data_IF_677217149446
#
_entry.id   IF_677217149446
#
_cell.length_a   1.000
_cell.length_b   1.000
_cell.length_c   1.000
_cell.angle_alpha   90.00
_cell.angle_beta   90.00
_cell.angle_gamma   90.00
#
_symmetry.space_group_name_H-M   'P 1'
#
loop_
_entity.id
_entity.type
_entity.pdbx_description
1 polymer ?
#
# COMPACT_ATOMS: atom_id res chain seq x y z
N UNK A 1 -13.08 -76.94 10.68
CA UNK A 1 -12.16 -75.46 11.26
C UNK A 1 -13.50 -74.81 11.12
N UNK A 2 -14.74 -74.57 11.15
CA UNK A 2 -15.24 -73.90 12.10
C UNK A 2 -15.01 -71.94 11.35
N UNK A 3 -16.12 -71.75 11.03
CA UNK A 3 -17.49 -71.15 11.24
C UNK A 3 -17.33 -69.51 11.33
N UNK A 4 -17.60 -68.23 10.65
CA UNK A 4 -19.11 -68.40 10.10
C UNK A 4 -19.53 -66.98 11.23
N UNK A 5 -19.72 -66.11 10.57
CA UNK A 5 -21.18 -65.58 10.41
C UNK A 5 -21.15 -63.68 10.44
N UNK A 6 -22.00 -63.47 9.07
CA UNK A 6 -22.41 -62.30 9.17
C UNK A 6 -23.43 -61.83 10.79
N UNK A 7 -24.04 -60.72 10.49
CA UNK A 7 -25.06 -59.77 11.33
C UNK A 7 -25.23 -58.66 11.32
N UNK A 8 -26.24 -57.87 10.02
CA UNK A 8 -26.86 -56.83 10.31
C UNK A 8 -27.62 -57.73 11.51
N UNK A 9 -28.55 -56.83 12.17
CA UNK A 9 -29.61 -56.81 13.40
C UNK A 9 -29.85 -55.86 13.98
N UNK A 10 -31.32 -54.94 13.97
CA UNK A 10 -31.29 -53.84 15.11
C UNK A 10 -32.15 -54.52 15.98
N UNK A 11 -32.67 -53.41 17.24
CA UNK A 11 -33.90 -53.49 17.75
C UNK A 11 -34.21 -52.41 18.45
N UNK A 12 -35.67 -52.03 18.21
CA UNK A 12 -36.49 -50.91 18.98
C UNK A 12 -36.67 -51.12 20.75
N UNK A 13 -36.33 -50.70 21.46
CA UNK A 13 -37.35 -50.54 22.63
C UNK A 13 -36.86 -49.06 23.50
N UNK A 14 -37.99 -48.55 24.20
CA UNK A 14 -39.30 -48.45 24.40
C UNK A 14 -39.48 -47.29 25.66
N UNK A 15 -39.66 -46.01 25.17
CA UNK A 15 -40.40 -45.38 26.43
C UNK A 15 -39.55 -44.48 27.44
N UNK A 16 -38.88 -43.81 27.01
CA UNK A 16 -39.06 -42.53 28.62
C UNK A 16 -39.62 -41.55 28.04
N UNK A 17 -40.36 -40.63 28.19
CA UNK A 17 -40.56 -39.20 27.59
C UNK A 17 -40.05 -38.85 28.66
N UNK A 18 -38.69 -37.73 28.00
CA UNK A 18 -38.26 -36.39 28.76
C UNK A 18 -39.09 -35.38 28.17
N UNK A 19 -39.84 -34.49 28.09
CA UNK A 19 -40.01 -33.57 27.63
C UNK A 19 -38.88 -32.56 27.88
N UNK A 20 -37.92 -32.54 27.08
CA UNK A 20 -37.28 -31.30 27.05
C UNK A 20 -37.62 -30.48 25.76
N UNK A 21 -38.50 -28.96 26.68
CA UNK A 21 -38.79 -28.31 25.69
C UNK A 21 -37.24 -27.89 24.81
N UNK A 22 -37.20 -28.36 23.39
CA UNK A 22 -36.21 -27.91 22.33
C UNK A 22 -37.18 -26.53 22.28
N UNK A 23 -36.39 -25.54 23.30
CA UNK A 23 -36.78 -24.06 22.57
C UNK A 23 -35.53 -24.25 21.33
N UNK A 24 -36.24 -24.38 19.96
CA UNK A 24 -35.05 -24.30 18.68
C UNK A 24 -35.02 -22.59 18.73
N UNK A 25 -33.50 -22.51 19.62
CA UNK A 25 -32.88 -21.29 18.89
C UNK A 25 -33.07 -21.25 17.64
N UNK A 26 -33.86 -20.67 16.85
CA UNK A 26 -33.44 -20.21 15.42
C UNK A 26 -32.17 -19.57 15.25
N UNK A 27 -31.48 -20.06 14.58
CA UNK A 27 -30.13 -19.42 14.07
C UNK A 27 -30.88 -18.29 13.45
N UNK A 28 -30.72 -16.79 13.95
CA UNK A 28 -31.15 -15.99 13.00
C UNK A 28 -30.33 -15.48 11.65
N UNK A 29 -30.82 -15.61 10.89
CA UNK A 29 -30.17 -16.06 9.64
C UNK A 29 -29.31 -14.61 9.82
N UNK A 30 -28.09 -14.62 9.15
CA UNK A 30 -27.06 -13.41 8.80
C UNK A 30 -27.89 -12.44 8.30
N UNK A 31 -27.75 -11.04 8.57
CA UNK A 31 -28.13 -10.14 7.50
C UNK A 31 -27.49 -10.69 6.62
N UNK A 32 -28.12 -10.00 5.33
CA UNK A 32 -28.07 -9.67 4.04
C UNK A 32 -27.54 -8.33 3.57
N UNK A 33 -27.50 -7.24 4.42
CA UNK A 33 -27.04 -5.97 3.92
C UNK A 33 -26.68 -5.24 5.48
N UNK A 34 -25.62 -4.44 5.40
CA UNK A 34 -25.47 -3.61 6.15
C UNK A 34 -25.80 -1.90 6.46
N UNK A 35 -26.08 -1.87 7.35
CA UNK A 35 -26.43 -0.26 7.95
C UNK A 35 -25.19 0.22 8.85
N UNK A 36 -24.85 0.91 8.39
CA UNK A 36 -23.59 2.30 9.16
C UNK A 36 -24.68 3.15 9.47
N UNK A 37 -24.27 3.40 10.35
CA UNK A 37 -24.89 4.59 11.60
C UNK A 37 -23.65 5.56 12.02
N UNK A 38 -23.43 6.72 11.65
CA UNK A 38 -22.17 7.23 12.41
C UNK A 38 -22.88 8.30 13.73
N UNK A 39 -22.40 8.59 14.55
CA UNK A 39 -22.76 9.53 15.53
C UNK A 39 -21.36 10.63 15.82
N UNK A 40 -21.30 11.49 15.18
CA UNK A 40 -19.77 12.03 15.74
C UNK A 40 -19.94 13.41 16.51
N UNK A 41 -19.69 13.49 17.50
CA UNK A 41 -19.66 14.95 18.66
C UNK A 41 -18.70 15.65 17.87
N UNK A 42 -19.19 16.94 17.79
CA UNK A 42 -18.54 18.42 17.34
C UNK A 42 -18.40 18.20 16.01
N UNK A 43 -19.05 17.51 14.77
CA UNK A 43 -18.91 17.45 13.62
C UNK A 43 -19.10 18.60 13.16
N UNK A 44 -19.25 19.68 12.15
CA UNK A 44 -19.92 20.29 11.31
C UNK A 44 -21.07 20.13 11.04
N UNK A 45 -22.16 20.54 10.50
CA UNK A 45 -23.61 19.93 9.67
C UNK A 45 -23.05 19.82 7.73
N UNK A 46 -23.40 19.52 7.43
CA UNK A 46 -22.81 19.47 5.55
C UNK A 46 -21.59 19.19 5.43
N UNK A 47 -21.01 18.34 6.33
CA UNK A 47 -19.83 18.29 5.76
C UNK A 47 -19.57 16.76 4.94
N UNK A 48 -19.17 16.30 4.38
CA UNK A 48 -18.84 15.21 3.08
C UNK A 48 -18.21 14.24 3.84
N UNK A 49 -19.22 13.09 3.97
CA UNK A 49 -18.70 11.58 4.31
C UNK A 49 -18.52 10.90 3.41
N UNK A 50 -17.51 10.33 3.01
CA UNK A 50 -17.03 9.75 1.85
C UNK A 50 -16.86 8.12 2.09
N UNK A 51 -16.96 6.83 1.99
CA UNK A 51 -16.65 5.73 2.08
C UNK A 51 -16.13 4.82 1.05
N UNK A 52 -14.56 5.29 1.44
CA UNK A 52 -13.90 4.57 0.58
C UNK A 52 -12.87 3.17 0.63
N UNK A 53 -12.98 1.90 0.07
CA UNK A 53 -12.36 1.03 0.22
C UNK A 53 -11.03 1.20 0.99
N UNK A 54 -10.95 0.58 1.57
CA UNK A 54 -9.44 0.44 2.47
C UNK A 54 -8.74 -0.73 2.63
N UNK A 55 -6.92 -0.98 2.48
CA UNK A 55 -6.51 -1.73 2.61
C UNK A 55 -6.15 -2.55 0.94
N UNK A 56 -6.40 -1.51 0.29
CA UNK A 56 -5.91 -2.37 -1.31
C UNK A 56 -5.00 -2.04 -1.89
N UNK A 57 -3.98 -0.92 -0.80
CA UNK A 57 -2.25 -0.88 -1.36
C UNK A 57 -2.77 0.32 -2.84
N UNK A 58 -3.75 0.74 -2.68
CA UNK A 58 -4.14 1.48 -4.12
C UNK A 58 -5.15 3.11 -3.71
N UNK A 59 -4.89 4.07 -4.31
CA UNK A 59 -5.65 4.91 -4.44
C UNK A 59 -7.31 4.84 -5.01
N UNK A 60 -8.37 4.31 -3.59
CA UNK A 60 -9.75 3.94 -3.96
C UNK A 60 -10.61 5.06 -4.25
N UNK A 61 -11.47 4.95 -5.24
CA UNK A 61 -12.67 6.16 -5.42
C UNK A 61 -13.36 5.85 -4.22
N UNK A 62 -14.50 6.58 -3.38
CA UNK A 62 -15.39 6.28 -2.52
C UNK A 62 -16.59 5.18 -3.51
N UNK A 63 -17.25 4.58 -2.79
CA UNK A 63 -18.07 3.70 -3.17
C UNK A 63 -19.81 4.67 -2.93
N UNK A 64 -19.40 5.50 -2.01
CA UNK A 64 -21.10 5.89 -1.79
C UNK A 64 -20.42 7.55 -0.81
N UNK A 65 -21.19 8.01 -0.65
CA UNK A 65 -21.08 9.32 -0.37
C UNK A 65 -22.11 9.75 0.08
N UNK A 66 -22.14 10.36 1.47
CA UNK A 66 -23.44 11.08 2.03
C UNK A 66 -22.58 12.51 2.88
N UNK A 67 -23.52 13.14 3.70
CA UNK A 67 -23.48 14.55 4.45
C UNK A 67 -23.68 14.25 5.87
N UNK A 68 -23.09 14.84 6.99
CA UNK A 68 -23.76 15.38 7.93
C UNK A 68 -24.93 16.02 8.21
N UNK A 69 -25.61 15.63 9.24
CA UNK A 69 -26.66 16.59 9.75
C UNK A 69 -26.76 16.34 11.61
N UNK A 70 -26.75 17.26 12.07
CA UNK A 70 -26.84 17.12 13.70
C UNK A 70 -25.37 16.08 14.04
N UNK A 71 -24.24 16.66 13.56
CA UNK A 71 -23.24 15.56 13.75
C UNK A 71 -23.50 13.80 13.21
N UNK A 72 -24.64 13.29 12.60
CA UNK A 72 -25.04 12.27 12.37
C UNK A 72 -24.91 11.61 10.46
N UNK A 73 -24.82 10.77 9.79
CA UNK A 73 -24.91 10.16 9.00
C UNK A 73 -25.31 8.50 8.74
N UNK A 74 -25.85 8.40 7.14
CA UNK A 74 -25.74 6.34 7.61
C UNK A 74 -25.17 6.24 6.20
N UNK A 75 -25.06 5.37 5.96
CA UNK A 75 -24.60 4.19 4.74
C UNK A 75 -25.54 3.44 4.88
N UNK A 76 -26.22 2.34 3.41
CA UNK A 76 -26.66 1.18 3.82
C UNK A 76 -26.13 0.51 2.30
N UNK A 77 -26.01 -0.83 2.25
CA UNK A 77 -25.23 -1.71 1.39
C UNK A 77 -25.50 -3.22 1.30
N UNK A 78 -24.69 -3.80 0.69
CA UNK A 78 -24.55 -5.27 0.72
C UNK A 78 -23.10 -5.33 0.21
N UNK A 79 -22.36 -6.43 1.01
CA UNK A 79 -21.28 -6.90 0.65
C UNK A 79 -21.34 -8.01 0.53
N UNK A 80 -20.47 -9.20 -0.30
CA UNK A 80 -20.09 -10.45 -0.32
C UNK A 80 -19.26 -11.41 0.56
N UNK A 81 -18.51 -10.66 1.20
CA UNK A 81 -17.79 -10.73 2.28
C UNK A 81 -17.10 -9.33 3.34
N UNK A 82 -16.63 -9.65 4.40
CA UNK A 82 -16.17 -8.02 5.08
C UNK A 82 -14.82 -7.61 4.38
N UNK A 83 -14.83 -6.31 4.37
CA UNK A 83 -14.40 -5.40 4.08
C UNK A 83 -13.82 -3.81 4.96
N UNK A 84 -12.87 -3.55 4.81
CA UNK A 84 -12.35 -2.02 5.65
C UNK A 84 -12.25 -1.21 4.52
N UNK A 85 -12.92 0.01 5.62
CA UNK A 85 -13.40 0.64 4.55
C UNK A 85 -12.19 2.33 5.78
N UNK A 86 -12.90 3.08 4.88
CA UNK A 86 -12.11 4.31 5.51
C UNK A 86 -13.35 5.59 5.23
N UNK A 87 -13.89 6.17 6.68
CA UNK A 87 -14.84 6.79 6.65
C UNK A 87 -14.13 8.48 6.30
N UNK A 88 -14.04 8.59 5.13
CA UNK A 88 -13.03 10.01 4.95
C UNK A 88 -14.36 11.02 4.83
N UNK A 89 -13.58 11.96 5.84
CA UNK A 89 -14.74 13.37 6.08
C UNK A 89 -13.62 14.74 5.62
N UNK A 90 -14.80 15.56 4.72
CA UNK A 90 -14.33 16.62 4.70
C UNK A 90 -13.49 16.53 3.42
N UNK A 91 -13.90 15.43 2.73
CA UNK A 91 -12.94 15.41 1.37
C UNK A 91 -11.45 15.03 1.81
N UNK A 92 -10.79 14.04 2.44
CA UNK A 92 -9.59 13.48 3.62
C UNK A 92 -9.22 14.41 4.15
N UNK A 93 -9.85 15.50 4.59
CA UNK A 93 -9.21 16.22 6.10
C UNK A 93 -9.35 15.24 7.58
N UNK A 94 -9.69 13.91 7.59
CA UNK A 94 -9.86 13.50 8.44
C UNK A 94 -10.51 11.60 7.81
N UNK A 95 -10.20 11.03 8.58
CA UNK A 95 -10.73 9.53 8.46
C UNK A 95 -11.33 8.54 9.63
N UNK A 96 -12.09 7.67 10.18
CA UNK A 96 -12.16 7.14 10.84
C UNK A 96 -12.20 5.26 9.41
N UNK A 97 -11.11 4.18 10.06
CA UNK A 97 -10.86 3.17 9.43
C UNK A 97 -12.43 2.19 10.51
N UNK A 98 -12.73 1.66 9.36
CA UNK A 98 -13.92 0.78 10.02
C UNK A 98 -14.15 -0.67 9.23
N UNK A 99 -14.25 -2.02 10.21
CA UNK A 99 -14.55 -2.92 9.41
C UNK A 99 -15.88 -3.56 8.66
N UNK A 100 -16.58 -3.59 7.32
CA UNK A 100 -18.25 -3.33 7.43
C UNK A 100 -18.24 -5.08 6.89
N UNK A 101 -18.87 -5.39 7.91
CA UNK A 101 -19.95 -6.76 7.44
C UNK A 101 -21.32 -6.35 7.38
N UNK A 102 -22.01 -7.65 6.86
CA UNK A 102 -23.58 -7.37 6.99
C UNK A 102 -23.88 -7.77 7.85
N UNK A 103 -23.94 -5.94 8.88
CA UNK A 103 -25.09 -5.88 10.05
C UNK A 103 -25.11 -4.36 9.98
N UNK A 104 -25.88 -4.60 10.98
CA UNK A 104 -26.29 -2.74 11.99
C UNK A 104 -24.78 -2.59 12.65
N UNK A 105 -24.26 -1.50 12.02
CA UNK A 105 -22.93 -0.89 12.72
C UNK A 105 -23.10 0.68 12.61
N UNK A 106 -22.62 0.65 14.53
CA UNK A 106 -22.75 1.98 14.69
C UNK A 106 -21.27 2.35 15.17
N UNK A 107 -20.99 3.71 14.56
CA UNK A 107 -19.78 4.71 14.94
C UNK A 107 -20.13 5.34 15.79
N UNK A 108 -19.11 6.20 16.61
CA UNK A 108 -19.34 7.00 17.70
C UNK A 108 -17.60 7.86 17.64
N UNK A 109 -17.48 8.92 17.53
CA UNK A 109 -16.08 9.63 17.85
C UNK A 109 -16.46 11.00 18.29
N UNK A 110 -15.62 11.68 18.83
CA UNK A 110 -15.33 13.23 19.00
C UNK A 110 -14.71 13.87 18.60
N UNK A 111 -15.34 14.76 17.18
CA UNK A 111 -14.37 15.45 16.59
C UNK A 111 -13.90 16.87 17.08
N UNK A 112 -12.64 17.02 16.57
CA UNK A 112 -11.63 18.51 16.58
C UNK A 112 -11.39 18.66 15.24
N UNK A 113 -12.11 20.16 14.75
CA UNK A 113 -11.06 20.25 13.58
C UNK A 113 -9.98 21.25 13.87
N UNK A 114 -8.96 20.84 13.51
CA UNK A 114 -7.94 22.33 13.16
C UNK A 114 -8.30 23.72 12.34
N UNK A 115 -8.21 25.07 12.85
CA UNK A 115 -7.76 25.55 12.22
C UNK A 115 -6.52 26.28 11.55
N UNK A 116 -5.58 25.87 12.08
CA UNK A 116 -4.47 25.97 10.59
C UNK A 116 -4.22 24.80 8.95
N UNK A 117 -5.41 24.20 8.67
CA UNK A 117 -5.56 23.07 7.95
C UNK A 117 -6.73 22.61 7.96
N UNK A 118 -7.57 23.09 8.54
CA UNK A 118 -8.95 22.26 8.65
C UNK A 118 -8.64 20.61 9.13
N UNK A 119 -7.70 20.16 9.10
CA UNK A 119 -7.75 18.88 9.46
C UNK A 119 -8.79 18.65 10.58
N UNK A 120 -9.26 17.30 10.39
CA UNK A 120 -10.35 16.89 11.50
C UNK A 120 -9.77 15.97 12.34
N UNK A 121 -9.15 15.77 13.44
CA UNK A 121 -8.92 14.69 14.52
C UNK A 121 -10.38 13.80 15.54
N UNK A 122 -10.00 13.00 15.50
CA UNK A 122 -11.02 11.96 16.14
C UNK A 122 -10.53 11.29 17.32
N UNK A 123 -11.15 11.60 18.47
CA UNK A 123 -10.99 11.07 19.69
C UNK A 123 -12.48 10.25 19.81
N UNK A 124 -12.29 8.91 20.89
CA UNK A 124 -12.68 8.09 21.67
C UNK A 124 -13.50 7.46 20.42
N UNK A 125 -13.03 7.18 19.68
CA UNK A 125 -13.61 6.43 18.52
C UNK A 125 -14.27 4.91 19.11
N UNK A 126 -15.16 4.89 18.84
CA UNK A 126 -15.89 3.35 19.02
C UNK A 126 -16.94 3.10 17.68
N UNK A 127 -16.58 1.89 17.30
CA UNK A 127 -17.29 0.88 16.41
C UNK A 127 -17.69 0.11 17.23
N UNK A 128 -19.24 -0.50 17.36
CA UNK A 128 -20.15 -1.46 17.75
C UNK A 128 -21.17 -2.21 16.84
N UNK A 129 -21.67 -3.21 16.57
CA UNK A 129 -22.31 -4.34 15.95
C UNK A 129 -21.59 -5.05 14.67
N UNK A 130 -20.31 -4.50 14.64
CA UNK A 130 -19.32 -5.28 12.98
C UNK A 130 -18.19 -6.69 14.22
N UNK A 131 -18.07 -7.57 14.57
CA UNK A 131 -17.75 -8.49 14.61
C UNK A 131 -16.44 -8.79 13.95
N UNK A 132 -16.11 -8.29 12.68
CA UNK A 132 -15.28 -7.97 11.54
C UNK A 132 -14.02 -6.88 12.45
N UNK A 133 -15.02 -6.30 12.97
CA UNK A 133 -14.34 -5.17 13.83
C UNK A 133 -13.62 -4.80 14.73
N UNK A 134 -14.35 -5.95 15.44
CA UNK A 134 -13.99 -6.07 17.12
C UNK A 134 -12.87 -7.54 16.87
N UNK A 135 -12.98 -8.45 16.35
CA UNK A 135 -11.95 -9.32 16.00
C UNK A 135 -10.73 -9.14 15.48
N UNK A 136 -10.65 -7.82 14.39
CA UNK A 136 -9.53 -7.03 13.63
C UNK A 136 -8.75 -6.28 15.28
N UNK A 137 -9.22 -5.47 15.89
CA UNK A 137 -9.23 -4.51 16.75
C UNK A 137 -8.44 -5.97 18.04
N UNK A 138 -9.17 -6.98 18.37
CA UNK A 138 -8.21 -8.00 19.26
C UNK A 138 -7.05 -8.22 18.49
N UNK A 139 -7.02 -8.71 17.32
CA UNK A 139 -6.17 -9.37 16.96
C UNK A 139 -4.91 -8.39 16.49
N UNK A 140 -4.64 -7.23 16.61
CA UNK A 140 -4.19 -5.67 16.12
C UNK A 140 -3.81 -5.44 17.71
N UNK A 141 -4.33 -5.98 19.06
CA UNK A 141 -3.87 -5.09 20.05
C UNK A 141 -2.18 -4.81 20.64
N UNK A 142 -1.89 -5.99 20.20
CA UNK A 142 -0.36 -5.85 20.11
C UNK A 142 0.32 -4.51 19.85
N UNK A 143 -0.25 -4.36 18.79
CA UNK A 143 0.27 -2.58 18.29
C UNK A 143 0.86 -1.58 19.71
N UNK A 144 -0.56 -2.06 20.22
CA UNK A 144 -0.13 -0.79 21.70
C UNK A 144 0.80 -1.31 22.16
N UNK A 145 1.57 -2.29 22.55
CA UNK A 145 2.73 -3.05 23.07
C UNK A 145 4.01 -2.34 21.85
N UNK A 146 3.85 -2.10 20.55
CA UNK A 146 4.87 -1.66 19.53
C UNK A 146 4.97 -0.33 20.10
N UNK A 147 3.93 0.94 19.99
CA UNK A 147 3.39 2.04 20.12
C UNK A 147 4.25 1.80 21.69
N UNK A 148 4.18 1.62 22.84
CA UNK A 148 4.70 2.41 23.90
C UNK A 148 6.29 1.69 23.56
N UNK A 149 6.97 0.42 23.12
CA UNK A 149 8.32 0.20 22.54
C UNK A 149 8.81 1.50 21.99
N UNK A 150 7.77 1.86 20.85
CA UNK A 150 8.49 3.10 20.14
C UNK A 150 9.15 4.29 20.85
N UNK A 151 8.04 4.62 21.55
CA UNK A 151 8.23 5.72 22.46
C UNK A 151 9.18 5.48 23.49
N UNK A 152 9.33 3.90 24.08
CA UNK A 152 10.53 3.85 24.98
C UNK A 152 11.90 4.08 24.49
N UNK A 153 12.31 3.58 23.08
CA UNK A 153 13.40 3.61 22.11
C UNK A 153 13.91 5.03 21.86
N UNK A 154 12.87 5.79 21.11
CA UNK A 154 12.47 7.10 21.28
C UNK A 154 13.46 8.23 22.26
N UNK A 155 12.74 8.17 23.45
CA UNK A 155 13.34 8.99 24.77
C UNK A 155 14.50 8.99 25.10
N UNK A 156 14.62 10.64 24.72
CA UNK A 156 16.35 11.33 25.02
C UNK A 156 16.87 11.00 23.46
N UNK A 157 16.60 10.73 22.53
CA UNK A 157 17.66 9.96 21.63
C UNK A 157 16.81 12.08 20.73
N UNK A 158 16.13 12.61 21.22
CA UNK A 158 15.73 13.67 19.75
C UNK A 158 17.06 14.21 19.80
N UNK A 159 17.93 14.76 20.73
CA UNK A 159 18.72 15.45 20.27
C UNK A 159 19.77 15.54 19.29
N UNK A 160 20.02 13.94 19.50
CA UNK A 160 21.58 13.30 18.50
C UNK A 160 20.82 12.96 16.97
N UNK A 161 19.15 12.61 16.89
CA UNK A 161 18.37 12.46 15.78
C UNK A 161 18.41 13.35 15.14
N UNK A 162 17.91 15.01 15.87
CA UNK A 162 17.78 16.26 15.16
C UNK A 162 19.23 16.35 14.57
N UNK A 163 20.86 16.08 15.12
CA UNK A 163 21.73 17.11 15.12
C UNK A 163 21.94 15.64 13.73
N UNK A 164 21.91 14.55 13.23
CA UNK A 164 22.03 13.61 12.26
C UNK A 164 21.73 14.03 11.46
N UNK A 165 20.04 14.33 11.26
CA UNK A 165 19.30 15.25 10.21
C UNK A 165 19.96 16.05 9.80
N UNK A 166 20.22 17.01 10.44
CA UNK A 166 20.98 18.55 10.53
C UNK A 166 22.14 18.08 9.43
N UNK A 167 22.95 17.17 9.75
CA UNK A 167 23.91 16.79 9.37
C UNK A 167 23.64 15.93 7.92
N UNK A 168 22.69 15.27 7.61
CA UNK A 168 22.55 14.60 6.54
C UNK A 168 22.05 15.70 5.49
N UNK A 169 20.95 16.48 5.82
CA UNK A 169 20.45 17.83 4.90
C UNK A 169 21.48 18.36 4.32
N UNK A 170 22.72 18.66 5.19
CA UNK A 170 24.07 19.19 4.88
C UNK A 170 24.76 18.78 3.83
N UNK A 171 24.64 17.40 3.87
CA UNK A 171 25.68 16.70 3.08
C UNK A 171 26.91 16.24 3.90
N UNK A 172 26.88 16.89 5.40
CA UNK A 172 28.16 16.38 6.15
C UNK A 172 28.35 15.06 6.28
N UNK A 173 29.07 14.56 5.61
CA UNK A 173 29.52 12.81 5.56
C UNK A 173 30.25 12.60 7.07
N UNK A 174 31.05 13.76 7.63
CA UNK A 174 32.62 13.71 8.84
C UNK A 174 31.69 13.81 9.99
N UNK A 175 30.78 14.76 9.76
CA UNK A 175 29.96 14.52 10.98
C UNK A 175 28.55 14.18 11.48
N UNK A 176 28.14 12.88 10.07
CA UNK A 176 27.21 11.64 10.49
C UNK A 176 28.35 10.47 10.49
N UNK A 177 29.17 10.29 10.12
CA UNK A 177 30.59 9.14 10.67
C UNK A 177 30.70 9.35 12.08
N UNK A 178 31.05 10.81 12.63
CA UNK A 178 31.15 10.79 14.19
C UNK A 178 30.09 10.60 15.09
N UNK A 179 28.90 10.85 14.31
CA UNK A 179 27.71 10.49 15.06
C UNK A 179 27.55 9.10 15.28
N UNK A 180 27.44 8.68 14.18
CA UNK A 180 27.39 7.04 13.77
C UNK A 180 28.36 6.01 14.68
N UNK A 181 29.37 6.61 14.85
CA UNK A 181 30.66 5.99 16.20
C UNK A 181 30.23 5.85 17.27
N UNK A 182 29.60 7.57 18.07
CA UNK A 182 29.25 7.36 19.10
C UNK A 182 28.39 5.97 20.00
N UNK A 183 28.92 6.05 20.85
CA UNK A 183 27.94 5.07 21.86
C UNK A 183 26.42 5.73 21.80
N UNK A 184 25.97 6.34 22.17
CA UNK A 184 24.71 6.82 21.81
C UNK A 184 24.12 6.46 20.39
N UNK A 185 24.52 7.16 19.53
CA UNK A 185 24.07 6.48 18.30
C UNK A 185 23.75 5.15 17.99
N UNK A 186 24.96 3.83 18.68
CA UNK A 186 24.99 2.62 18.70
C UNK A 186 24.15 2.05 19.19
N UNK A 187 23.92 2.97 20.37
CA UNK A 187 22.67 2.29 21.08
C UNK A 187 21.72 2.16 20.91
N UNK A 188 21.33 3.99 19.96
CA UNK A 188 19.73 4.04 19.27
C UNK A 188 19.44 2.92 18.25
N UNK A 189 20.30 2.77 17.54
CA UNK A 189 20.42 1.93 16.28
C UNK A 189 20.52 0.41 16.73
N UNK A 190 21.18 0.04 17.72
CA UNK A 190 20.70 -1.82 18.34
C UNK A 190 19.20 -1.91 19.11
N UNK A 191 18.67 -0.66 19.45
CA UNK A 191 17.51 -0.62 19.96
C UNK A 191 16.32 -0.43 18.70
N UNK A 192 16.51 0.39 17.91
CA UNK A 192 16.20 0.76 16.60
C UNK A 192 15.46 -0.65 15.95
N UNK A 193 16.78 -1.25 15.73
CA UNK A 193 16.94 -2.79 15.02
C UNK A 193 15.82 -3.87 15.88
N UNK A 194 16.10 -3.92 17.24
CA UNK A 194 15.32 -4.56 17.82
C UNK A 194 13.89 -4.38 17.58
N UNK A 195 13.12 -3.34 17.62
CA UNK A 195 12.21 -2.64 17.59
C UNK A 195 11.56 -3.07 16.35
N UNK A 196 12.07 -2.89 15.14
CA UNK A 196 11.97 -3.46 13.74
C UNK A 196 11.75 -4.95 13.71
N UNK A 197 12.56 -5.78 14.17
CA UNK A 197 12.65 -6.95 14.68
C UNK A 197 11.08 -7.95 15.23
N UNK A 198 10.74 -7.32 16.17
CA UNK A 198 9.65 -7.07 16.92
C UNK A 198 8.44 -7.16 15.91
N UNK A 199 8.60 -6.13 15.50
CA UNK A 199 7.59 -5.44 14.26
C UNK A 199 7.44 -6.59 12.65
N UNK A 200 8.74 -7.05 12.59
CA UNK A 200 8.57 -8.08 11.57
C UNK A 200 8.06 -8.97 12.07
N UNK A 201 8.13 -10.16 13.52
CA UNK A 201 8.32 -11.06 13.87
C UNK A 201 6.63 -11.23 14.02
N UNK A 202 5.90 -9.90 15.03
CA UNK A 202 4.72 -9.74 15.02
C UNK A 202 3.66 -9.54 14.08
N UNK A 203 4.25 -8.90 12.78
CA UNK A 203 3.40 -9.42 11.56
C UNK A 203 3.34 -10.86 10.55
N UNK A 204 4.29 -11.30 10.89
CA UNK A 204 4.49 -12.40 10.54
C UNK A 204 3.67 -13.45 11.22
N UNK A 205 4.06 -13.29 12.20
CA UNK A 205 2.63 -14.41 13.29
C UNK A 205 1.39 -14.45 13.42
N UNK A 206 0.89 -12.93 13.05
CA UNK A 206 -0.58 -12.68 12.59
C UNK A 206 -0.91 -13.36 11.71
N UNK A 207 0.09 -13.05 10.10
CA UNK A 207 -0.28 -13.53 8.40
C UNK A 207 -0.14 -15.04 9.29
N UNK A 208 0.58 -15.71 9.76
CA UNK A 208 0.84 -17.41 9.57
C UNK A 208 -0.57 -18.17 10.48
N UNK A 209 -1.02 -17.26 11.39
CA UNK A 209 -1.77 -17.75 12.34
C UNK A 209 -3.21 -18.19 11.42
N UNK A 210 -3.30 -16.62 10.13
CA UNK A 210 -4.39 -17.00 9.68
C UNK A 210 -4.33 -17.28 8.00
N UNK A 211 -3.85 -17.61 7.90
CA UNK A 211 -3.44 -18.66 6.65
C UNK A 211 -4.50 -19.57 5.79
N UNK A 212 -5.61 -19.91 6.61
CA UNK A 212 -6.67 -20.78 5.83
C UNK A 212 -8.32 -19.85 5.52
N UNK A 213 -7.73 -18.58 6.11
CA UNK A 213 -8.94 -17.53 5.83
C UNK A 213 -8.78 -16.35 5.33
N UNK A 214 -9.78 -15.66 4.60
CA UNK A 214 -9.29 -13.79 3.98
C UNK A 214 -8.54 -13.12 5.17
N UNK A 215 -8.62 -13.37 6.57
CA UNK A 215 -7.73 -12.88 7.27
C UNK A 215 -6.19 -12.89 6.75
N UNK A 216 -5.81 -13.56 6.25
CA UNK A 216 -3.97 -13.68 6.16
C UNK A 216 -3.78 -12.90 5.11
N UNK A 217 -4.44 -13.27 4.14
CA UNK A 217 -4.16 -11.63 2.78
C UNK A 217 -4.61 -10.27 3.29
N UNK A 218 -5.47 -10.38 3.65
CA UNK A 218 -5.91 -9.06 4.62
C UNK A 218 -4.95 -8.60 5.94
N UNK A 219 -4.02 -9.27 6.30
CA UNK A 219 -3.15 -8.78 7.57
C UNK A 219 -2.16 -8.35 6.88
N UNK A 220 -1.82 -9.17 5.28
CA UNK A 220 -0.84 -8.89 4.34
C UNK A 220 -0.67 -7.30 4.09
N UNK A 221 -2.24 -6.94 3.96
CA UNK A 221 -2.36 -5.72 2.82
C UNK A 221 -2.18 -4.49 3.68
N UNK A 222 -2.10 -4.74 5.20
CA UNK A 222 -2.66 -3.76 6.29
C UNK A 222 -1.12 -3.76 7.37
N UNK A 223 -0.21 -5.06 7.60
CA UNK A 223 0.95 -5.23 8.12
C UNK A 223 2.25 -4.26 7.31
N UNK A 224 2.32 -4.91 5.64
CA UNK A 224 3.51 -4.66 4.96
C UNK A 224 2.47 -2.93 3.82
N UNK A 225 3.52 -2.08 4.10
CA UNK A 225 3.17 -1.15 3.37
C UNK A 225 3.59 -1.05 2.01
N UNK A 226 3.98 -2.25 1.36
CA UNK A 226 4.27 -2.18 -0.24
C UNK A 226 4.98 -3.94 -0.33
N UNK A 227 4.59 -4.72 -1.13
CA UNK A 227 4.96 -6.31 -1.60
C UNK A 227 6.53 -5.90 -2.15
N UNK A 228 7.16 -6.70 -1.73
CA UNK A 228 8.31 -7.29 -2.92
C UNK A 228 8.46 -8.74 -2.92
N UNK A 229 9.14 -9.59 -3.97
CA UNK A 229 8.77 -10.50 -4.16
C UNK A 229 9.47 -11.57 -2.86
N UNK A 230 10.01 -11.06 -1.68
CA UNK A 230 10.00 -11.85 -0.55
C UNK A 230 8.50 -12.28 -0.04
N UNK A 231 7.85 -11.27 -0.48
CA UNK A 231 5.87 -12.09 0.23
C UNK A 231 5.41 -13.23 -0.40
N UNK A 232 6.07 -13.56 -1.64
CA UNK A 232 5.33 -14.39 -2.55
C UNK A 232 4.84 -15.44 -2.16
N UNK A 233 6.56 -16.09 -1.34
CA UNK A 233 5.98 -17.53 -0.44
C UNK A 233 5.22 -17.80 0.54
N UNK A 234 4.94 -16.40 1.20
CA UNK A 234 4.16 -16.22 2.46
C UNK A 234 2.71 -16.73 1.63
N UNK A 235 2.36 -16.18 -0.04
CA UNK A 235 1.51 -15.57 0.14
C UNK A 235 1.08 -16.70 -0.92
N UNK A 236 1.73 -17.69 -0.81
CA UNK A 236 1.53 -19.35 -1.60
C UNK A 236 1.30 -20.21 -0.68
N UNK A 237 1.60 -20.02 1.12
CA UNK A 237 1.18 -20.61 1.92
C UNK A 237 -0.47 -20.83 2.48
N UNK A 238 -0.85 -19.65 1.88
CA UNK A 238 -2.61 -19.62 1.75
C UNK A 238 -3.43 -20.44 1.49
N UNK A 239 -4.35 -20.97 2.02
CA UNK A 239 -5.90 -22.08 1.50
C UNK A 239 -5.93 -21.08 0.07
N UNK A 240 -6.78 -22.17 -0.94
CA UNK A 240 -7.19 -21.66 -2.00
C UNK A 240 -8.53 -20.66 -1.45
N UNK A 241 -9.37 -21.11 -0.40
CA UNK A 241 -10.15 -20.23 -0.02
C UNK A 241 -9.84 -18.91 0.78
N UNK A 242 -8.61 -18.85 1.27
CA UNK A 242 -7.90 -17.36 1.12
C UNK A 242 -7.33 -17.43 0.47
N UNK A 243 -6.85 -17.60 -0.65
CA UNK A 243 -6.46 -16.92 -1.86
C UNK A 243 -7.37 -16.51 -2.80
N UNK A 244 -8.48 -16.76 -2.87
CA UNK A 244 -9.73 -16.38 -3.75
C UNK A 244 -10.91 -15.20 -2.73
N UNK A 245 -10.43 -15.40 -1.55
CA UNK A 245 -11.13 -13.80 -1.06
C UNK A 245 -10.81 -12.30 -2.19
N UNK A 246 -11.41 -11.49 -1.62
CA UNK A 246 -11.01 -10.08 -2.11
C UNK A 246 -9.85 -10.05 -1.92
N UNK A 247 -9.20 -10.01 -0.60
CA UNK A 247 -7.88 -9.48 -0.27
C UNK A 247 -6.94 -10.01 -1.01
N UNK A 248 -7.45 -12.06 -1.06
CA UNK A 248 -6.34 -12.66 -1.60
C UNK A 248 -6.29 -12.28 -3.41
N UNK A 249 -6.93 -11.81 -3.64
CA UNK A 249 -7.08 -11.51 -4.94
C UNK A 249 -5.90 -10.01 -5.19
N UNK A 250 -6.23 -8.91 -4.30
CA UNK A 250 -5.60 -8.47 -4.04
C UNK A 250 -3.96 -8.59 -4.18
N UNK A 251 -3.87 -9.24 -3.17
CA UNK A 251 -2.28 -9.48 -2.48
C UNK A 251 -1.59 -10.94 -3.96
N UNK A 252 -2.61 -11.33 -4.54
CA UNK A 252 -2.14 -11.79 -6.04
C UNK A 252 -1.48 -11.24 -6.66
N UNK A 253 -2.34 -9.81 -6.70
CA UNK A 253 -1.98 -8.63 -7.88
C UNK A 253 -0.64 -8.19 -7.55
N UNK A 254 -0.17 -7.91 -6.02
CA UNK A 254 0.92 -7.39 -6.01
C UNK A 254 2.03 -8.38 -5.90
N UNK A 255 2.10 -9.33 -5.28
CA UNK A 255 2.98 -10.43 -5.44
C UNK A 255 3.28 -11.46 -6.53
N UNK A 256 2.33 -11.06 -7.63
CA UNK A 256 2.42 -11.65 -8.80
C UNK A 256 1.97 -10.61 -9.82
N UNK A 257 2.94 -9.69 -10.01
CA UNK A 257 2.37 -8.03 -10.69
C UNK A 257 2.73 -9.24 -11.80
N UNK A 258 1.35 -8.59 -12.93
CA UNK A 258 1.89 -8.88 -14.72
C UNK A 258 2.78 -7.82 -15.26
N UNK A 259 4.13 -8.66 -15.27
CA UNK A 259 5.18 -7.78 -16.16
C UNK A 259 4.57 -7.38 -17.37
N UNK A 260 5.27 -6.22 -17.91
CA UNK A 260 4.83 -5.11 -18.92
C UNK A 260 5.48 -5.87 -20.18
N UNK A 261 7.02 -6.69 -19.77
CA UNK A 261 7.93 -6.85 -21.21
C UNK A 261 6.91 -7.71 -22.03
N UNK A 262 7.09 -7.65 -23.32
CA UNK A 262 6.33 -8.04 -24.30
C UNK A 262 4.84 -7.55 -24.76
N UNK A 263 4.90 -6.25 -24.05
CA UNK A 263 3.48 -5.54 -24.02
C UNK A 263 3.86 -4.13 -25.11
N UNK A 264 3.22 -3.55 -25.83
CA UNK A 264 3.06 -2.52 -26.55
C UNK A 264 3.13 -1.24 -25.47
N UNK A 265 3.85 0.18 -25.59
CA UNK A 265 3.72 0.60 -24.79
C UNK A 265 2.67 1.61 -25.11
N UNK A 266 1.86 1.83 -24.37
CA UNK A 266 0.50 2.62 -24.68
C UNK A 266 1.10 4.38 -24.79
N UNK A 267 0.15 4.68 -25.78
CA UNK A 267 0.29 6.42 -26.23
C UNK A 267 -0.36 7.21 -25.10
N UNK A 268 0.76 8.10 -24.65
CA UNK A 268 0.15 9.37 -23.74
C UNK A 268 0.71 10.59 -23.85
N UNK A 269 0.21 11.76 -23.31
CA UNK A 269 1.06 13.01 -23.26
C UNK A 269 0.73 13.21 -21.51
N UNK A 270 2.28 14.29 -21.16
CA UNK A 270 2.48 14.70 -20.24
C UNK A 270 3.10 15.95 -20.46
N UNK A 271 2.71 16.89 -19.27
CA UNK A 271 3.66 18.21 -19.53
C UNK A 271 4.97 18.39 -19.60
N UNK A 272 6.25 18.48 -20.02
CA UNK A 272 7.27 19.01 -20.13
C UNK A 272 7.51 20.08 -18.81
N UNK A 273 9.06 20.65 -18.29
CA UNK A 273 9.78 21.47 -17.50
C UNK A 273 8.47 23.08 -18.25
N UNK A 274 8.29 23.29 -19.08
CA UNK A 274 7.74 24.63 -19.62
C UNK A 274 6.03 24.35 -19.61
N UNK A 275 5.28 23.21 -19.11
CA UNK A 275 4.06 23.32 -19.42
C UNK A 275 3.42 22.52 -20.36
N UNK A 276 4.45 22.21 -21.45
CA UNK A 276 3.89 22.15 -22.95
C UNK A 276 3.48 20.69 -22.75
N UNK A 277 2.30 20.16 -23.03
CA UNK A 277 2.44 18.82 -23.75
C UNK A 277 2.96 18.24 -24.68
N UNK A 278 3.81 17.19 -24.20
CA UNK A 278 4.58 16.24 -25.49
C UNK A 278 3.68 14.77 -25.57
N UNK A 279 3.60 14.62 -26.47
CA UNK A 279 3.08 13.39 -26.86
C UNK A 279 4.08 11.90 -27.03
N UNK A 280 4.09 11.00 -26.27
CA UNK A 280 5.08 9.88 -26.15
C UNK A 280 5.41 9.47 -27.32
N UNK A 281 5.04 9.06 -28.42
CA UNK A 281 5.10 9.00 -29.86
C UNK A 281 6.17 10.13 -30.62
N UNK A 282 5.62 10.90 -30.55
CA UNK A 282 6.48 12.46 -30.92
C UNK A 282 8.02 11.90 -30.24
N UNK A 283 8.30 11.57 -28.94
CA UNK A 283 9.39 11.95 -28.74
C UNK A 283 10.37 10.63 -29.00
N UNK A 284 9.03 9.19 -29.24
CA UNK A 284 9.53 8.00 -29.52
C UNK A 284 10.04 7.61 -30.88
N UNK A 285 9.73 8.58 -31.93
CA UNK A 285 9.91 8.62 -32.95
C UNK A 285 11.18 8.92 -33.38
N UNK A 286 11.47 7.39 -34.73
CA UNK A 286 12.98 6.88 -35.23
C UNK A 286 13.73 6.90 -34.22
N UNK A 287 14.00 6.52 -33.03
CA UNK A 287 14.75 5.81 -31.96
C UNK A 287 14.82 4.44 -32.09
N UNK A 288 15.36 3.95 -31.72
CA UNK A 288 16.20 2.37 -31.75
C UNK A 288 15.52 1.51 -30.30
N UNK A 289 15.75 2.68 -29.45
CA UNK A 289 15.82 1.97 -27.64
C UNK A 289 15.14 3.56 -26.67
N UNK A 290 14.59 2.89 -25.88
CA UNK A 290 13.82 4.41 -25.57
C UNK A 290 14.00 4.21 -24.05
N UNK A 291 14.74 4.21 -22.80
CA UNK A 291 14.53 3.85 -21.22
C UNK A 291 13.13 5.19 -20.89
N UNK A 292 12.57 4.09 -20.29
CA UNK A 292 11.30 5.06 -19.64
C UNK A 292 11.71 4.99 -18.47
N UNK A 293 11.66 5.98 -17.77
CA UNK A 293 12.76 6.77 -16.30
C UNK A 293 11.48 7.21 -15.29
N UNK A 294 11.04 6.14 -14.58
CA UNK A 294 10.37 6.84 -12.83
C UNK A 294 11.03 7.23 -12.32
N UNK A 295 10.86 8.44 -11.55
CA UNK A 295 11.73 9.09 -10.90
C UNK A 295 11.13 10.44 -10.03
N UNK A 296 11.82 10.83 -8.72
CA UNK A 296 11.28 12.16 -8.15
C UNK A 296 12.31 12.91 -7.19
N UNK A 297 11.97 14.44 -7.32
CA UNK A 297 13.23 15.01 -6.59
C UNK A 297 13.85 15.01 -5.59
N UNK A 298 12.57 14.14 -4.33
CA UNK A 298 12.55 14.15 -3.40
C UNK A 298 13.18 12.21 -2.78
N UNK A 299 13.39 11.62 -4.01
CA UNK A 299 14.21 10.07 -4.66
C UNK A 299 15.55 10.38 -4.22
N UNK A 300 16.26 10.03 -3.10
CA UNK A 300 17.59 10.20 -3.16
C UNK A 300 18.43 8.64 -3.85
N UNK A 301 18.10 7.58 -3.60
CA UNK A 301 18.98 6.42 -4.95
C UNK A 301 17.63 6.56 -6.52
N UNK A 302 16.70 7.25 -6.86
CA UNK A 302 16.87 7.95 -8.09
C UNK A 302 17.87 9.17 -8.63
N UNK A 303 18.12 10.03 -7.94
CA UNK A 303 19.24 10.59 -8.06
C UNK A 303 20.69 10.09 -8.28
N UNK A 304 20.79 9.24 -7.56
CA UNK A 304 22.12 8.47 -7.14
C UNK A 304 22.00 7.47 -8.67
N UNK A 305 20.76 7.79 -9.93
CA UNK A 305 21.53 6.82 -10.88
C UNK A 305 21.49 7.47 -12.03
N UNK A 306 21.26 9.18 -11.46
CA UNK A 306 21.31 10.34 -12.71
C UNK A 306 22.76 10.17 -13.78
N UNK A 307 23.77 10.10 -12.75
CA UNK A 307 25.57 10.23 -13.25
C UNK A 307 25.10 8.71 -14.42
N UNK A 308 24.99 7.31 -14.05
CA UNK A 308 24.68 6.36 -14.56
C UNK A 308 23.56 6.89 -16.04
N UNK A 309 22.81 7.17 -15.88
CA UNK A 309 21.66 7.90 -17.03
C UNK A 309 22.80 8.76 -17.72
N UNK A 310 23.22 9.37 -17.69
CA UNK A 310 24.07 10.68 -18.40
C UNK A 310 24.96 9.95 -18.63
N UNK A 311 25.91 8.82 -18.49
CA UNK A 311 27.31 8.41 -18.83
C UNK A 311 26.30 7.39 -20.08
N UNK A 312 25.63 6.83 -20.07
CA UNK A 312 24.63 5.91 -21.02
C UNK A 312 24.21 6.75 -22.39
N UNK A 313 23.68 7.77 -21.76
CA UNK A 313 22.95 8.70 -23.10
C UNK A 313 24.30 9.60 -24.00
N UNK A 314 25.23 9.24 -23.17
CA UNK A 314 26.14 10.43 -24.17
C UNK A 314 27.33 8.95 -24.98
N UNK A 315 27.00 8.13 -24.89
CA UNK A 315 27.59 6.53 -25.07
C UNK A 315 26.77 6.42 -25.85
N UNK A 316 25.28 6.88 -26.20
CA UNK A 316 24.54 5.98 -26.90
C UNK A 316 23.21 6.76 -27.62
N UNK A 317 23.02 7.53 -27.47
CA UNK A 317 22.40 9.24 -27.68
C UNK A 317 22.38 8.87 -29.39
N UNK A 318 23.27 9.43 -30.11
CA UNK A 318 24.02 9.19 -31.44
C UNK A 318 23.64 7.65 -32.24
N UNK A 319 23.66 6.55 -31.52
CA UNK A 319 23.21 5.65 -31.97
C UNK A 319 21.77 4.80 -31.84
N UNK A 320 20.84 5.62 -31.76
CA UNK A 320 19.42 5.74 -31.37
C UNK A 320 18.65 5.58 -30.38
N UNK A 321 19.73 5.77 -29.13
CA UNK A 321 19.70 5.83 -27.94
C UNK A 321 18.38 6.54 -27.46
N UNK A 322 17.14 6.78 -26.51
CA UNK A 322 16.67 7.89 -26.13
C UNK A 322 16.37 7.74 -24.19
N UNK A 323 16.44 8.77 -23.74
CA UNK A 323 15.76 9.04 -22.14
C UNK A 323 14.21 9.14 -22.09
N UNK A 324 13.59 8.97 -21.29
CA UNK A 324 12.20 10.02 -20.97
C UNK A 324 12.24 9.72 -19.84
N UNK A 325 12.55 10.68 -19.17
CA UNK A 325 12.46 10.22 -17.69
C UNK A 325 10.83 10.89 -16.95
N UNK A 326 9.98 10.30 -16.62
CA UNK A 326 8.68 10.87 -15.80
C UNK A 326 8.67 10.79 -14.60
N UNK A 327 8.99 12.57 -13.96
CA UNK A 327 8.76 12.43 -12.40
C UNK A 327 6.87 12.41 -11.49
N UNK A 328 7.23 12.15 -10.71
CA UNK A 328 6.07 11.58 -10.14
C UNK A 328 5.44 12.75 -9.04
N UNK A 329 6.17 13.61 -9.17
CA UNK A 329 6.57 14.90 -8.05
C UNK A 329 5.06 15.06 -7.92
N UNK A 330 4.49 15.27 -6.83
CA UNK A 330 3.35 16.85 -6.92
C UNK A 330 3.34 18.11 -6.35
N UNK A 331 4.67 18.21 -5.75
CA UNK A 331 5.43 19.89 -6.07
C UNK A 331 5.85 19.71 -7.36
N UNK A 332 5.38 20.56 -8.24
CA UNK A 332 6.16 20.85 -9.64
C UNK A 332 7.37 21.97 -9.22
N UNK A 333 7.26 23.15 -8.51
CA UNK A 333 8.40 23.23 -8.24
C UNK A 333 9.95 22.47 -7.54
N UNK A 334 9.31 21.72 -6.94
CA UNK A 334 10.48 21.07 -5.93
C UNK A 334 10.86 20.47 -7.28
N UNK A 335 10.15 19.59 -8.35
CA UNK A 335 10.37 18.67 -9.80
C UNK A 335 11.53 19.90 -10.00
N UNK A 336 10.85 20.88 -11.01
CA UNK A 336 11.70 22.15 -11.69
C UNK A 336 12.93 22.78 -10.60
N UNK A 337 12.92 22.49 -9.80
CA UNK A 337 14.11 22.95 -8.68
C UNK A 337 15.11 21.69 -8.98
N UNK A 338 14.98 20.46 -8.70
CA UNK A 338 15.87 19.28 -9.17
C UNK A 338 16.27 19.16 -10.34
N UNK A 339 15.28 19.63 -11.08
CA UNK A 339 15.70 19.85 -12.75
C UNK A 339 17.40 20.72 -12.87
N UNK A 340 16.79 21.57 -12.91
CA UNK A 340 18.01 22.51 -12.61
C UNK A 340 18.96 22.18 -12.39
N UNK A 341 18.99 21.22 -11.22
CA UNK A 341 20.58 20.69 -10.30
C UNK A 341 20.72 19.64 -11.31
N UNK A 342 20.16 18.77 -11.94
CA UNK A 342 20.81 18.10 -12.42
C UNK A 342 21.07 17.68 -13.67
N UNK A 343 20.71 18.50 -14.48
CA UNK A 343 20.93 19.05 -15.86
C UNK A 343 20.85 17.89 -16.62
N UNK A 344 19.87 17.11 -16.57
CA UNK A 344 19.31 15.95 -17.51
C UNK A 344 19.27 16.40 -19.20
N UNK A 345 19.42 15.91 -19.88
CA UNK A 345 19.90 16.60 -21.22
C UNK A 345 18.83 15.93 -21.99
N UNK A 346 17.85 14.80 -21.29
CA UNK A 346 16.77 14.67 -22.94
C UNK A 346 15.53 14.64 -22.03
N UNK A 347 14.19 13.87 -22.39
CA UNK A 347 13.17 14.75 -21.81
C UNK A 347 12.65 14.52 -20.41
N UNK A 348 12.10 15.53 -20.33
CA UNK A 348 11.69 15.26 -18.53
C UNK A 348 9.91 16.21 -18.12
N UNK A 349 9.39 14.98 -17.93
CA UNK A 349 7.77 14.97 -17.95
C UNK A 349 7.54 15.08 -16.52
N UNK A 350 6.27 15.61 -16.15
CA UNK A 350 5.39 15.53 -14.94
C UNK A 350 4.16 14.48 -15.41
N UNK A 351 4.17 13.40 -14.42
CA UNK A 351 3.14 12.32 -14.27
C UNK A 351 1.83 12.85 -13.77
N UNK A 352 0.42 12.66 -14.70
CA UNK A 352 -0.90 12.82 -13.97
C UNK A 352 -1.42 11.86 -13.30
N UNK A 353 -0.50 11.16 -12.67
CA UNK A 353 -1.41 10.03 -12.24
C UNK A 353 -1.16 8.55 -12.82
N UNK A 354 -1.93 8.97 -14.13
CA UNK A 354 -2.48 7.91 -14.60
C UNK A 354 -0.93 7.29 -15.45
N UNK A 355 -0.38 7.74 -15.77
CA UNK A 355 1.04 7.40 -16.81
C UNK A 355 1.58 5.84 -15.63
N UNK A 356 2.37 6.48 -14.31
CA UNK A 356 2.93 5.72 -12.90
C UNK A 356 1.98 4.32 -12.82
N UNK A 357 0.60 4.64 -12.91
CA UNK A 357 -0.04 3.73 -12.67
C UNK A 357 -0.47 2.72 -13.43
N UNK A 358 -0.71 2.95 -14.79
CA UNK A 358 -0.82 2.52 -16.07
C UNK A 358 0.98 1.31 -16.41
N UNK A 359 1.93 1.73 -15.78
CA UNK A 359 3.15 1.03 -15.46
C UNK A 359 3.17 0.28 -14.51
N UNK A 360 2.25 0.12 -13.42
CA UNK A 360 2.25 -0.29 -12.10
C UNK A 360 3.88 -0.35 -11.64
N UNK A 361 3.81 1.43 -11.26
CA UNK A 361 4.97 1.64 -10.70
C UNK A 361 4.77 1.60 -9.15
N UNK A 362 4.63 1.05 -8.12
CA UNK A 362 5.02 1.10 -7.09
C UNK A 362 5.75 1.46 -6.22
N UNK A 363 7.14 1.50 -6.61
CA UNK A 363 8.55 2.11 -5.85
C UNK A 363 9.40 2.56 -7.29
N UNK A 364 10.21 3.78 -6.40
CA UNK A 364 10.72 4.39 -7.36
C UNK A 364 12.49 4.55 -6.61
N UNK A 365 13.22 4.23 -7.94
CA UNK A 365 13.53 4.25 -9.05
C UNK A 365 12.66 3.32 -10.08
N UNK A 366 11.64 3.58 -11.17
CA UNK A 366 11.53 2.63 -11.88
C UNK A 366 11.83 2.77 -13.23
N UNK A 367 12.32 1.46 -14.10
CA UNK A 367 13.02 1.57 -15.75
C UNK A 367 12.21 0.69 -16.66
N UNK A 368 11.78 1.30 -17.81
CA UNK A 368 11.22 0.14 -18.62
C UNK A 368 12.16 0.73 -20.05
N UNK A 369 12.89 -0.48 -20.53
CA UNK A 369 13.33 -0.44 -21.74
C UNK A 369 12.53 -0.70 -23.15
N UNK A 370 12.44 0.22 -23.79
CA UNK A 370 11.69 0.20 -25.02
C UNK A 370 11.88 0.19 -26.56
N UNK A 371 11.59 -1.15 -27.36
CA UNK A 371 12.01 -1.04 -28.46
C UNK A 371 11.54 -0.22 -29.82
N UNK A 372 11.99 -0.15 -30.58
CA UNK A 372 11.74 0.95 -32.17
C UNK A 372 10.51 0.16 -32.27
N UNK A 373 9.81 -0.72 -31.90
CA UNK A 373 8.20 -1.20 -32.65
C UNK A 373 7.31 -0.39 -31.39
N UNK A 374 7.96 -0.13 -30.14
CA UNK A 374 7.13 0.71 -29.12
C UNK A 374 7.05 -0.75 -28.04
N UNK A 375 7.35 -2.10 -28.16
CA UNK A 375 7.52 -3.18 -27.32
C UNK A 375 8.28 -3.07 -26.02
N UNK A 376 7.76 -2.98 -24.75
CA UNK A 376 8.57 -2.75 -23.51
C UNK A 376 9.66 -4.36 -23.60
N UNK A 377 10.92 -4.44 -23.43
CA UNK A 377 11.43 -5.76 -23.92
C UNK A 377 12.43 -5.81 -22.52
N UNK A 378 12.28 -4.66 -21.61
CA UNK A 378 13.28 -5.18 -20.15
C UNK A 378 12.44 -3.82 -19.20
N UNK A 379 12.43 -4.43 -17.84
CA UNK A 379 12.63 -3.16 -16.85
C UNK A 379 13.19 -3.26 -15.79
N UNK A 380 13.58 -2.43 -14.85
CA UNK A 380 14.52 -2.34 -13.79
C UNK A 380 15.79 -2.00 -14.34
N UNK A 381 16.25 -2.05 -15.64
CA UNK A 381 17.69 -1.54 -16.07
C UNK A 381 18.21 -0.66 -15.30
N UNK A 382 19.23 -0.63 -15.07
CA UNK A 382 19.93 0.61 -13.77
C UNK A 382 21.59 0.24 -14.05
N UNK A 383 22.47 1.48 -13.81
CA UNK A 383 24.24 1.32 -13.27
C UNK A 383 24.20 0.14 -14.75
N UNK A 384 25.37 -0.44 -14.37
CA UNK A 384 25.96 -1.48 -14.96
C UNK A 384 24.99 -2.42 -16.15
N UNK A 385 24.24 -2.91 -15.47
CA UNK A 385 22.94 -3.70 -16.20
C UNK A 385 22.33 -2.93 -17.52
N UNK A 386 22.24 -1.82 -17.09
CA UNK A 386 21.73 -0.83 -18.33
C UNK A 386 22.73 -0.62 -19.27
N UNK A 387 23.82 -0.02 -18.89
CA UNK A 387 25.47 -0.67 -20.08
C UNK A 387 25.55 -1.32 -20.62
N UNK A 388 25.46 -2.66 -20.09
CA UNK A 388 25.94 -3.88 -20.73
C UNK A 388 24.49 -4.61 -21.96
N UNK A 389 22.91 -4.26 -21.23
CA UNK A 389 21.93 -4.36 -22.47
C UNK A 389 22.36 -3.46 -23.45
N UNK A 390 22.42 -2.03 -23.03
CA UNK A 390 22.60 -1.20 -24.75
C UNK A 390 23.38 -1.61 -25.39
N UNK A 391 25.06 -1.83 -24.65
CA UNK A 391 26.18 -2.56 -25.70
C UNK A 391 25.65 -3.51 -26.21
N UNK A 392 24.82 -4.68 -25.51
CA UNK A 392 24.55 -5.71 -26.57
C UNK A 392 23.52 -5.61 -27.89
N UNK A 393 22.70 -4.81 -27.58
CA UNK A 393 21.85 -4.59 -28.46
C UNK A 393 21.66 -2.83 -29.63
N UNK A 394 22.48 -2.18 -29.38
CA UNK A 394 22.93 -1.57 -30.37
C UNK A 394 24.19 -1.47 -30.84
N UNK A 395 25.21 -2.89 -30.56
CA UNK A 395 26.01 -3.33 -30.88
C UNK A 395 27.66 -1.94 -31.30
N UNK A 396 28.13 -1.57 -30.30
CA UNK A 396 28.86 -0.90 -30.40
C UNK A 396 30.34 -1.91 -31.02
#
# INVERSE_FOLDING_TARGET
MNTIKYKIFGLCLGLSMISYSNQAQTKKAAPQSYILEGSIKGLSDGTTIELIPGATHSSENAVAETTSKDGKFSFTGKLKEPRLFYLSFGKNKGYIPVLIENSKIKVTAEAETSKENERINFKNEVVTGSKSNDYFKKETAFREDLNNDYAAYHKGTEAISNLYGKARTAGNKKLMDSIGNSPEWKKFEADEKAFFAKVQSSSENLIAKHKATWWGPFFMLTQYSYFTPDQKPVFEQFSETAKKSYYGQLVEKEVNPKSLVGTNLSNFALNDKDGKALNVKDITAGKKYILIDFWASWCGPCRKEIPNLKTAYAAYSDKGFEILSISIDKDQKAWLKALGQENMQWHNLLDDNKVSNAFNVKTIPATYLVDSKGIIISDNLRGAALEEKLKELLKS
#
